data_IF_483928923420
#
_entry.id   IF_483928923420
#
_cell.length_a   1.000
_cell.length_b   1.000
_cell.length_c   1.000
_cell.angle_alpha   90.00
_cell.angle_beta   90.00
_cell.angle_gamma   90.00
#
_symmetry.space_group_name_H-M   'P 1'
#
loop_
_entity.id
_entity.type
_entity.pdbx_description
1 polymer ?
#
# COMPACT_ATOMS: atom_id res chain seq x y z
N UNK A 1 63.79 3.00 61.84
CA UNK A 1 63.32 3.01 60.60
C UNK A 1 62.07 2.82 60.97
N UNK A 2 60.81 3.92 61.49
CA UNK A 2 59.57 3.37 61.81
C UNK A 2 58.76 3.50 60.15
N UNK A 3 58.60 2.54 60.03
CA UNK A 3 57.38 2.59 58.89
C UNK A 3 55.89 3.09 59.88
N UNK A 4 55.50 4.30 59.43
CA UNK A 4 54.21 4.25 60.02
C UNK A 4 53.29 3.82 59.00
N UNK A 5 52.74 2.66 59.44
CA UNK A 5 51.50 2.10 59.25
C UNK A 5 50.39 3.20 58.80
N UNK A 6 49.80 4.40 57.88
CA UNK A 6 48.79 5.02 57.75
C UNK A 6 47.97 3.53 57.54
N UNK A 7 46.88 4.13 59.16
CA UNK A 7 45.88 3.26 58.86
C UNK A 7 45.17 4.33 57.58
N UNK A 8 44.42 4.22 56.52
CA UNK A 8 43.22 4.32 56.05
C UNK A 8 41.85 4.60 56.83
N UNK A 9 41.32 5.60 57.46
CA UNK A 9 39.98 5.95 57.94
C UNK A 9 39.28 5.29 57.10
N UNK A 10 38.69 4.23 57.44
CA UNK A 10 37.65 3.43 56.96
C UNK A 10 36.09 3.79 57.27
N UNK A 11 35.74 4.42 58.51
CA UNK A 11 34.81 5.35 59.48
C UNK A 11 34.28 6.49 57.93
N UNK A 12 35.17 6.87 57.52
CA UNK A 12 35.16 7.83 55.92
C UNK A 12 34.90 7.17 54.71
N UNK A 13 35.58 6.01 54.48
CA UNK A 13 35.48 6.24 53.12
C UNK A 13 33.84 5.30 52.91
N UNK A 14 33.22 4.20 53.40
CA UNK A 14 31.90 3.53 53.47
C UNK A 14 30.98 4.64 53.27
N UNK A 15 30.73 5.63 53.95
CA UNK A 15 29.96 6.55 53.78
C UNK A 15 30.01 7.36 52.49
N UNK A 16 30.96 7.96 52.26
CA UNK A 16 31.54 8.46 50.72
C UNK A 16 31.22 7.62 49.74
N UNK A 17 31.98 6.58 50.16
CA UNK A 17 31.84 5.52 48.51
C UNK A 17 30.03 5.18 48.39
N UNK A 18 29.25 4.97 49.15
CA UNK A 18 27.79 4.58 49.05
C UNK A 18 27.08 6.11 48.69
N UNK A 19 27.57 7.54 48.97
CA UNK A 19 27.02 8.52 48.10
C UNK A 19 27.65 8.84 47.20
N UNK A 20 29.09 8.52 46.79
CA UNK A 20 29.36 8.33 45.39
C UNK A 20 28.86 7.64 44.43
N UNK A 21 28.71 6.45 44.62
CA UNK A 21 27.15 5.86 44.17
C UNK A 21 26.08 6.02 44.10
N UNK A 22 25.22 6.15 44.61
CA UNK A 22 24.04 6.96 44.48
C UNK A 22 24.00 8.03 43.95
N UNK A 23 25.60 9.36 43.94
CA UNK A 23 25.15 10.78 42.96
C UNK A 23 25.10 10.22 41.93
N UNK A 24 26.45 8.77 41.42
CA UNK A 24 26.26 8.78 40.01
C UNK A 24 25.57 8.08 39.47
N UNK A 25 24.43 6.98 40.32
CA UNK A 25 23.06 6.10 39.47
C UNK A 25 22.51 7.61 39.30
N UNK A 26 22.03 8.43 39.99
CA UNK A 26 21.05 9.50 39.72
C UNK A 26 21.65 10.33 38.95
N UNK A 27 22.36 10.41 38.62
CA UNK A 27 22.97 11.49 37.28
C UNK A 27 22.85 10.73 36.60
N UNK A 28 23.72 9.30 35.96
CA UNK A 28 23.38 8.35 35.27
C UNK A 28 21.82 8.63 34.54
N UNK A 29 20.85 7.97 35.91
CA UNK A 29 19.80 8.26 35.12
C UNK A 29 18.83 9.18 34.86
N UNK A 30 19.29 10.52 35.45
CA UNK A 30 18.80 11.77 34.65
C UNK A 30 19.39 12.48 33.86
N UNK A 31 20.94 11.78 32.65
CA UNK A 31 20.88 11.92 31.61
C UNK A 31 20.47 10.77 30.47
N UNK A 32 20.51 9.61 30.90
CA UNK A 32 19.59 8.87 29.95
C UNK A 32 18.23 9.17 30.10
N UNK A 33 17.47 9.85 31.26
CA UNK A 33 16.28 10.40 30.27
C UNK A 33 16.10 11.36 29.80
N UNK A 34 17.23 12.74 29.92
CA UNK A 34 17.36 13.81 29.23
C UNK A 34 17.57 13.01 27.62
N UNK A 35 18.41 12.46 27.19
CA UNK A 35 19.11 12.13 26.22
C UNK A 35 17.44 11.33 25.80
N UNK A 36 17.17 10.45 26.22
CA UNK A 36 15.84 9.74 25.45
C UNK A 36 14.63 10.97 25.34
N UNK A 37 14.44 11.82 25.99
CA UNK A 37 13.76 13.11 25.55
C UNK A 37 14.20 13.89 24.34
N UNK A 38 15.59 14.15 24.06
CA UNK A 38 15.97 14.78 23.03
C UNK A 38 15.80 13.72 22.11
N UNK A 39 16.59 12.32 22.29
CA UNK A 39 16.02 11.84 20.75
C UNK A 39 14.84 11.58 20.20
N UNK A 40 13.63 11.17 21.78
CA UNK A 40 12.28 11.54 21.32
C UNK A 40 11.71 12.79 20.15
N UNK A 41 12.34 13.99 20.50
CA UNK A 41 11.85 15.03 20.22
C UNK A 41 12.85 15.13 18.87
N UNK A 42 13.80 14.65 18.56
CA UNK A 42 15.01 14.67 17.40
C UNK A 42 14.04 13.53 15.85
N UNK A 43 13.48 12.85 16.97
CA UNK A 43 12.94 11.41 15.94
C UNK A 43 11.65 11.94 15.12
N UNK A 44 10.84 12.45 16.32
CA UNK A 44 9.58 13.30 15.86
C UNK A 44 9.69 14.43 14.90
N UNK A 45 10.47 15.46 14.78
CA UNK A 45 11.13 16.45 13.80
C UNK A 45 11.72 15.65 12.72
N UNK A 46 12.49 15.10 12.79
CA UNK A 46 12.29 13.97 12.02
C UNK A 46 11.67 13.34 10.88
N UNK A 47 10.21 12.91 11.49
CA UNK A 47 9.12 12.11 11.10
C UNK A 47 8.20 13.38 10.24
N UNK A 48 8.04 14.51 11.41
CA UNK A 48 7.43 15.45 10.53
C UNK A 48 7.59 16.22 8.91
N UNK A 49 8.82 16.70 9.22
CA UNK A 49 10.00 17.21 8.45
C UNK A 49 9.35 16.07 6.95
N UNK A 50 9.88 14.35 6.96
CA UNK A 50 9.97 13.49 6.28
C UNK A 50 8.81 13.13 5.69
N UNK A 51 7.41 13.28 6.26
CA UNK A 51 6.13 13.47 6.01
C UNK A 51 6.17 14.28 5.06
N UNK A 52 5.54 15.95 5.40
CA UNK A 52 5.53 16.69 4.95
C UNK A 52 6.31 17.12 3.52
N UNK A 53 7.47 16.39 3.18
CA UNK A 53 8.03 16.38 2.01
C UNK A 53 7.54 15.39 1.39
N UNK A 54 7.03 14.55 2.01
CA UNK A 54 6.56 13.23 1.39
C UNK A 54 4.95 13.65 0.57
N UNK A 55 4.25 14.01 1.33
CA UNK A 55 3.06 14.56 1.24
C UNK A 55 2.54 15.39 -0.43
N UNK A 56 3.35 15.89 -1.21
CA UNK A 56 3.38 16.47 -2.48
C UNK A 56 3.50 15.38 -3.91
N UNK A 57 4.23 14.71 -3.33
CA UNK A 57 4.80 13.30 -3.82
C UNK A 57 3.62 12.69 -3.72
N UNK A 58 2.92 12.03 -3.07
CA UNK A 58 1.49 11.21 -3.37
C UNK A 58 0.17 12.31 -3.87
N UNK A 59 0.18 13.12 -3.21
CA UNK A 59 -0.57 14.24 -4.01
C UNK A 59 -0.31 14.06 -5.49
N UNK A 60 0.76 14.63 -6.24
CA UNK A 60 0.83 14.19 -7.52
C UNK A 60 0.51 12.61 -8.16
N UNK A 61 0.99 11.79 -6.98
CA UNK A 61 0.86 10.44 -7.67
C UNK A 61 -0.31 9.95 -8.01
N UNK A 62 -1.26 10.53 -6.84
CA UNK A 62 -2.89 9.78 -6.94
C UNK A 62 -3.55 11.05 -7.85
N UNK A 63 -3.37 11.99 -7.80
CA UNK A 63 -4.28 12.74 -9.09
C UNK A 63 -3.71 12.45 -10.88
N UNK A 64 -3.13 10.95 -10.77
CA UNK A 64 -2.24 10.62 -12.20
C UNK A 64 -4.04 10.05 -12.87
N UNK A 65 -3.48 10.24 -13.97
CA UNK A 65 -4.98 9.22 -14.59
C UNK A 65 -5.00 8.14 -14.29
N UNK A 66 -6.12 7.21 -14.00
CA UNK A 66 -6.73 5.91 -14.19
C UNK A 66 -6.87 5.34 -15.63
N UNK A 67 -5.37 5.00 -15.97
CA UNK A 67 -5.80 4.47 -17.61
C UNK A 67 -6.12 3.23 -17.18
N UNK A 68 -6.99 2.58 -18.21
CA UNK A 68 -7.23 1.32 -17.73
C UNK A 68 -7.16 0.58 -18.59
N UNK A 69 -5.94 -0.46 -18.86
CA UNK A 69 -5.41 -1.29 -19.60
C UNK A 69 -6.51 -2.57 -19.55
N UNK A 70 -6.66 -2.59 -20.62
CA UNK A 70 -7.83 -3.80 -21.33
C UNK A 70 -7.24 -5.27 -21.83
N UNK A 71 -6.15 -4.59 -22.34
CA UNK A 71 -4.90 -5.62 -22.93
C UNK A 71 -4.73 -7.00 -21.82
N UNK A 72 -4.15 -5.83 -20.81
CA UNK A 72 -3.70 -6.94 -19.17
C UNK A 72 -4.68 -6.36 -18.30
N UNK A 73 -4.89 -7.15 -17.30
CA UNK A 73 -4.88 -6.80 -15.85
C UNK A 73 -3.92 -6.15 -14.93
N UNK A 74 -2.11 -6.56 -15.49
CA UNK A 74 -1.04 -6.21 -14.93
C UNK A 74 -0.28 -5.73 -16.03
N UNK A 75 0.43 -4.60 -15.89
CA UNK A 75 0.78 -4.03 -14.61
C UNK A 75 -0.35 -3.35 -14.21
N UNK A 76 -0.27 -2.72 -12.47
CA UNK A 76 -1.56 -2.14 -12.01
C UNK A 76 -1.63 -0.67 -12.28
N UNK A 77 -2.99 -0.07 -12.51
CA UNK A 77 -2.66 1.45 -12.71
C UNK A 77 -2.05 2.31 -12.40
N UNK A 78 -1.56 3.44 -13.28
CA UNK A 78 -0.52 4.30 -13.04
C UNK A 78 -0.12 4.86 -11.92
N UNK A 79 -1.99 5.30 -11.55
CA UNK A 79 -2.05 5.88 -10.12
C UNK A 79 -1.39 4.96 -8.82
N UNK A 80 -1.94 3.69 -9.34
CA UNK A 80 -1.25 2.79 -8.13
C UNK A 80 0.05 2.89 -7.87
N UNK A 81 0.66 2.59 -8.95
CA UNK A 81 2.24 2.90 -9.67
C UNK A 81 3.24 3.32 -8.82
N UNK A 82 2.25 4.42 -9.04
CA UNK A 82 3.10 6.03 -8.70
C UNK A 82 2.80 6.28 -7.44
N UNK A 83 1.41 5.93 -6.49
CA UNK A 83 1.59 6.44 -5.19
C UNK A 83 2.60 5.07 -4.69
N UNK A 84 2.68 4.10 -5.01
CA UNK A 84 3.65 3.38 -4.26
C UNK A 84 5.43 3.47 -4.17
N UNK A 85 5.29 3.68 -5.73
CA UNK A 85 6.78 4.48 -5.82
C UNK A 85 7.02 5.75 -5.16
N UNK A 86 6.42 6.60 -4.80
CA UNK A 86 6.39 7.65 -4.08
C UNK A 86 6.56 7.19 -2.29
N UNK A 87 6.38 5.88 -1.91
CA UNK A 87 6.33 5.38 -0.65
C UNK A 87 7.36 4.33 -0.32
N UNK A 88 7.69 3.83 -1.45
CA UNK A 88 8.75 3.01 -1.72
C UNK A 88 9.74 3.42 -0.40
N UNK A 89 10.44 2.31 0.81
CA UNK A 89 11.25 2.54 0.95
C UNK A 89 11.61 4.01 2.59
N UNK A 90 10.02 4.41 2.37
CA UNK A 90 10.01 5.10 3.17
C UNK A 90 9.63 4.89 4.69
N UNK A 91 9.72 5.09 6.00
CA UNK A 91 9.66 4.37 7.36
C UNK A 91 8.02 4.94 7.79
N UNK A 92 6.79 4.92 6.82
CA UNK A 92 5.89 5.09 7.13
C UNK A 92 4.95 5.05 8.97
N UNK A 93 5.38 3.94 8.99
CA UNK A 93 5.46 3.09 10.52
C UNK A 93 5.90 3.62 11.27
N UNK A 94 7.03 3.66 11.31
CA UNK A 94 7.84 4.95 12.29
C UNK A 94 7.69 6.42 12.72
N UNK A 95 7.20 6.85 11.51
CA UNK A 95 6.93 8.19 11.37
C UNK A 95 5.79 8.25 11.78
N UNK A 96 4.46 7.28 11.84
CA UNK A 96 2.95 7.81 12.32
C UNK A 96 3.28 7.25 13.75
N UNK A 97 4.11 6.41 14.21
CA UNK A 97 4.45 6.78 15.81
C UNK A 97 5.73 7.77 16.77
N UNK A 98 5.93 8.16 15.80
CA UNK A 98 6.80 9.20 16.83
C UNK A 98 6.19 10.60 16.26
N UNK A 99 4.81 10.85 15.68
CA UNK A 99 4.01 12.07 15.08
C UNK A 99 3.45 12.49 16.49
N UNK A 100 3.46 13.64 17.12
CA UNK A 100 2.43 13.79 18.30
C UNK A 100 0.95 13.74 17.88
N UNK A 101 0.62 14.02 16.63
CA UNK A 101 -1.10 13.70 16.07
C UNK A 101 -1.14 12.86 15.46
N UNK A 102 -2.32 11.44 14.99
CA UNK A 102 -2.49 10.71 13.94
C UNK A 102 -2.73 11.69 12.30
N UNK A 103 -1.53 11.60 11.74
CA UNK A 103 -2.44 11.94 10.30
C UNK A 103 -3.00 11.22 9.83
N UNK A 104 -5.05 11.47 9.09
CA UNK A 104 -5.71 10.29 8.94
C UNK A 104 -4.97 10.05 6.81
N UNK A 105 -3.92 10.91 6.36
CA UNK A 105 -3.72 10.68 5.26
C UNK A 105 -2.18 9.35 5.40
N UNK A 106 -1.87 9.40 6.53
CA UNK A 106 -0.44 8.28 6.33
C UNK A 106 -1.49 6.84 7.05
N UNK A 107 -2.24 6.67 7.33
CA UNK A 107 -3.62 5.67 7.69
C UNK A 107 -3.54 4.85 6.56
N UNK A 108 -4.58 5.78 6.00
CA UNK A 108 -5.03 5.85 4.71
C UNK A 108 -3.76 5.62 3.52
N UNK A 109 -2.88 5.87 3.06
CA UNK A 109 -1.55 5.16 2.30
C UNK A 109 -1.37 3.71 2.36
N UNK A 110 -1.13 3.76 4.14
CA UNK A 110 -0.85 1.71 4.40
C UNK A 110 -2.37 1.59 4.76
N UNK A 111 -2.98 1.80 4.71
CA UNK A 111 -4.36 0.93 3.67
C UNK A 111 -4.45 0.55 2.26
N UNK A 112 -4.24 1.72 1.63
CA UNK A 112 -3.93 1.87 -0.10
C UNK A 112 -2.97 1.03 -0.45
N UNK A 113 -1.54 0.92 0.02
CA UNK A 113 -0.64 -0.29 0.05
C UNK A 113 -1.43 -1.83 0.21
N UNK A 114 -2.20 -1.64 1.17
CA UNK A 114 -2.57 -3.44 1.28
C UNK A 114 -3.09 -3.59 0.09
N UNK A 115 -4.20 -3.07 0.02
CA UNK A 115 -4.90 -3.01 -1.39
C UNK A 115 -4.31 -3.06 -2.22
N UNK A 116 -3.16 -2.66 -2.60
CA UNK A 116 -1.99 -3.02 -4.44
C UNK A 116 -2.09 -4.28 -4.17
N UNK A 117 -1.08 -5.01 -3.67
CA UNK A 117 -1.25 -6.43 -3.02
C UNK A 117 -2.00 -7.66 -3.17
N UNK A 118 -3.62 -7.34 -2.58
CA UNK A 118 -5.03 -7.79 -2.87
C UNK A 118 -5.13 -7.78 -4.86
N UNK A 119 -4.88 -6.45 -5.09
CA UNK A 119 -5.25 -5.92 -6.67
C UNK A 119 -4.23 -7.22 -7.71
N UNK A 120 -3.19 -7.21 -6.99
CA UNK A 120 -2.22 -7.88 -7.96
C UNK A 120 -2.09 -9.35 -8.01
N UNK A 121 -3.06 -10.03 -6.70
CA UNK A 121 -3.12 -11.24 -6.73
C UNK A 121 -4.75 -11.73 -7.28
N UNK A 122 -5.56 -10.75 -6.82
CA UNK A 122 -6.75 -11.16 -7.47
C UNK A 122 -6.70 -10.87 -9.02
N UNK A 123 -6.11 -9.75 -9.54
CA UNK A 123 -5.66 -10.10 -10.95
C UNK A 123 -5.10 -11.60 -11.97
N UNK A 124 -3.88 -11.35 -11.21
CA UNK A 124 -3.21 -12.49 -11.30
C UNK A 124 -4.17 -14.15 -11.14
N UNK A 125 -5.06 -14.21 -9.95
CA UNK A 125 -6.02 -15.22 -10.23
C UNK A 125 -7.03 -15.44 -11.70
N UNK A 126 -7.84 -14.07 -11.48
CA UNK A 126 -8.68 -14.05 -12.69
C UNK A 126 -8.02 -13.98 -14.08
N UNK A 127 -6.55 -13.70 -14.05
CA UNK A 127 -5.96 -13.59 -15.53
C UNK A 127 -5.48 -15.13 -15.84
N UNK A 128 -5.63 -16.20 -14.77
CA UNK A 128 -5.20 -17.53 -14.44
C UNK A 128 -6.27 -18.45 -14.79
N UNK A 129 -7.74 -18.08 -14.19
CA UNK A 129 -8.92 -18.85 -14.35
C UNK A 129 -9.49 -18.65 -16.30
N UNK A 130 -9.03 -17.46 -16.51
CA UNK A 130 -9.50 -17.16 -18.07
C UNK A 130 -8.86 -18.15 -18.62
N UNK A 131 -7.20 -17.80 -18.56
CA UNK A 131 -6.57 -18.60 -19.56
C UNK A 131 -7.04 -20.16 -19.52
N UNK A 132 -7.19 -21.01 -18.17
CA UNK A 132 -7.47 -22.26 -18.23
C UNK A 132 -8.59 -22.86 -18.87
N UNK A 133 -9.91 -21.85 -18.77
CA UNK A 133 -10.89 -22.35 -19.37
C UNK A 133 -11.28 -21.83 -21.00
N UNK A 134 -10.27 -20.54 -20.97
CA UNK A 134 -11.05 -19.48 -21.87
C UNK A 134 -10.49 -20.72 -23.31
N UNK A 135 -9.79 -21.04 -23.68
CA UNK A 135 -8.78 -21.83 -24.48
C UNK A 135 -10.06 -22.86 -25.24
N UNK A 136 -10.71 -23.54 -24.25
CA UNK A 136 -11.93 -24.39 -24.79
C UNK A 136 -13.43 -23.79 -25.15
N UNK A 137 -13.52 -22.51 -24.99
CA UNK A 137 -14.36 -21.97 -25.39
C UNK A 137 -13.81 -20.93 -26.89
N UNK A 138 -13.03 -20.43 -27.04
CA UNK A 138 -12.57 -19.97 -28.01
C UNK A 138 -11.96 -20.92 -29.08
N UNK A 139 -12.37 -22.51 -28.79
CA UNK A 139 -11.94 -23.04 -29.68
C UNK A 139 -13.31 -23.83 -30.06
N UNK A 140 -14.12 -23.67 -29.09
CA UNK A 140 -15.57 -24.49 -29.60
C UNK A 140 -16.41 -23.02 -30.26
N UNK A 141 -15.95 -21.96 -30.04
CA UNK A 141 -17.18 -20.53 -30.80
C UNK A 141 -16.51 -19.95 -31.40
N UNK A 142 -14.96 -20.31 -32.35
CA UNK A 142 -14.23 -19.58 -33.09
C UNK A 142 -13.99 -18.10 -33.16
N UNK A 143 -14.10 -17.80 -31.71
CA UNK A 143 -13.82 -16.46 -31.06
C UNK A 143 -12.07 -16.70 -30.51
N UNK A 144 -11.64 -15.56 -30.85
CA UNK A 144 -9.98 -15.37 -30.35
C UNK A 144 -10.39 -15.12 -28.69
N UNK A 145 -9.56 -16.14 -28.15
CA UNK A 145 -9.29 -15.88 -26.17
C UNK A 145 -9.09 -14.62 -26.06
N UNK A 146 -7.95 -13.74 -26.87
CA UNK A 146 -8.05 -12.19 -26.30
C UNK A 146 -8.82 -10.90 -26.52
N UNK A 147 -9.99 -11.25 -27.58
CA UNK A 147 -10.75 -10.57 -27.22
C UNK A 147 -11.84 -11.13 -26.46
N UNK A 148 -12.79 -12.10 -26.14
CA UNK A 148 -13.06 -12.65 -24.94
C UNK A 148 -12.97 -12.24 -23.67
N UNK A 149 -11.14 -12.01 -23.26
CA UNK A 149 -10.69 -11.94 -22.22
C UNK A 149 -10.92 -10.34 -22.21
N UNK A 150 -10.82 -9.57 -23.28
CA UNK A 150 -10.52 -8.04 -23.35
C UNK A 150 -11.94 -7.46 -22.98
N UNK A 151 -13.32 -8.17 -23.45
CA UNK A 151 -14.29 -7.92 -22.46
C UNK A 151 -14.58 -8.06 -21.54
N UNK A 152 -14.02 -9.34 -20.98
CA UNK A 152 -14.46 -9.65 -19.22
C UNK A 152 -13.55 -8.52 -18.52
N UNK A 153 -12.24 -7.94 -18.86
CA UNK A 153 -11.98 -7.32 -18.12
C UNK A 153 -12.38 -6.01 -18.25
N UNK A 154 -13.10 -5.37 -19.21
CA UNK A 154 -13.78 -4.25 -19.70
C UNK A 154 -14.41 -4.61 -18.73
N UNK A 155 -15.50 -5.83 -18.11
CA UNK A 155 -16.83 -5.78 -17.69
C UNK A 155 -16.13 -5.68 -15.82
N UNK A 156 -15.51 -5.54 -15.81
CA UNK A 156 -14.66 -5.47 -14.07
C UNK A 156 -14.37 -4.20 -14.09
N UNK A 157 -14.09 -3.33 -15.07
CA UNK A 157 -14.48 -1.82 -14.56
C UNK A 157 -15.55 -1.55 -14.80
N UNK A 158 -16.58 -1.24 -15.68
CA UNK A 158 -18.18 -0.95 -15.40
C UNK A 158 -18.36 -1.26 -17.19
N UNK A 159 -19.60 -0.89 -16.94
CA UNK A 159 -20.42 -0.75 -18.46
C UNK A 159 -20.03 -0.07 -19.39
N UNK A 160 -19.64 1.20 -18.66
CA UNK A 160 -19.44 2.05 -20.05
C UNK A 160 -17.59 1.75 -20.66
N UNK A 161 -17.01 0.80 -19.96
CA UNK A 161 -15.89 0.34 -20.51
C UNK A 161 -16.18 -0.87 -21.52
N UNK A 162 -17.18 -1.79 -21.29
CA UNK A 162 -17.73 -2.55 -22.02
C UNK A 162 -18.05 -2.30 -23.10
N UNK A 163 -18.98 -1.73 -23.01
CA UNK A 163 -19.36 -0.30 -24.28
C UNK A 163 -18.39 -0.31 -25.18
N UNK A 164 -17.09 0.42 -24.80
CA UNK A 164 -16.53 1.02 -25.96
C UNK A 164 -15.59 0.01 -26.06
N UNK A 165 -15.09 -1.34 -25.55
CA UNK A 165 -14.48 -2.08 -26.26
C UNK A 165 -15.79 -2.82 -26.75
N UNK A 166 -16.72 -3.66 -26.90
CA UNK A 166 -17.29 -3.67 -27.88
C UNK A 166 -17.90 -2.55 -29.15
N UNK A 167 -17.86 -1.35 -28.82
CA UNK A 167 -17.47 -0.70 -30.26
C UNK A 167 -15.95 -0.95 -30.79
N UNK A 168 -15.37 -0.47 -30.15
CA UNK A 168 -14.13 -0.91 -30.76
C UNK A 168 -13.64 -2.31 -31.54
N UNK A 169 -13.80 -3.52 -31.17
CA UNK A 169 -13.54 -4.95 -31.33
C UNK A 169 -14.65 -4.99 -32.30
N UNK A 170 -15.94 -5.04 -32.73
CA UNK A 170 -16.52 -5.74 -33.66
C UNK A 170 -17.73 -4.61 -34.16
N UNK A 171 -17.81 -4.20 -35.47
CA UNK A 171 -18.90 -3.61 -35.99
C UNK A 171 -19.90 -3.94 -36.64
N UNK A 172 -20.32 -5.36 -36.97
CA UNK A 172 -21.10 -6.07 -37.22
C UNK A 172 -22.07 -6.55 -35.42
N UNK A 173 -23.69 -6.77 -35.29
CA UNK A 173 -24.30 -6.86 -34.68
C UNK A 173 -24.54 -8.49 -34.78
N UNK A 174 -23.91 -9.31 -35.46
CA UNK A 174 -24.02 -10.70 -35.21
C UNK A 174 -22.97 -11.04 -34.71
N UNK A 175 -21.85 -10.74 -35.01
CA UNK A 175 -20.14 -11.18 -34.51
C UNK A 175 -20.05 -10.63 -32.95
N UNK A 176 -21.05 -9.35 -32.83
CA UNK A 176 -21.18 -8.84 -31.59
C UNK A 176 -21.90 -9.97 -30.48
N UNK A 177 -23.06 -10.28 -31.07
CA UNK A 177 -23.85 -11.39 -29.70
C UNK A 177 -22.90 -12.39 -29.77
N UNK A 178 -22.29 -13.51 -31.09
CA UNK A 178 -21.46 -14.55 -30.43
C UNK A 178 -20.79 -14.53 -29.42
N UNK A 179 -19.53 -13.24 -29.78
CA UNK A 179 -18.50 -12.43 -28.86
C UNK A 179 -19.46 -12.64 -27.39
N UNK A 180 -20.53 -12.26 -26.93
CA UNK A 180 -20.67 -11.39 -25.54
C UNK A 180 -21.51 -12.74 -25.35
N UNK A 181 -21.75 -14.04 -26.05
CA UNK A 181 -22.45 -15.07 -25.58
C UNK A 181 -20.95 -16.21 -25.31
N UNK A 182 -19.75 -16.23 -25.75
CA UNK A 182 -18.83 -16.86 -25.27
C UNK A 182 -18.15 -15.86 -24.15
N UNK A 183 -18.06 -14.40 -23.99
CA UNK A 183 -17.67 -14.19 -22.22
C UNK A 183 -18.89 -14.54 -21.61
N UNK A 184 -20.22 -14.74 -21.65
CA UNK A 184 -20.81 -15.02 -20.72
C UNK A 184 -20.93 -16.51 -20.62
N UNK A 185 -20.39 -17.10 -21.52
CA UNK A 185 -20.42 -18.74 -21.41
C UNK A 185 -18.93 -18.97 -20.81
N UNK A 186 -17.83 -18.02 -20.98
CA UNK A 186 -16.93 -17.84 -19.65
C UNK A 186 -16.91 -17.61 -18.03
N UNK A 187 -18.06 -16.25 -18.42
CA UNK A 187 -17.84 -15.93 -16.46
C UNK A 187 -19.11 -16.73 -16.01
N UNK A 188 -19.38 -17.57 -16.64
CA UNK A 188 -20.34 -18.86 -15.65
C UNK A 188 -19.58 -19.67 -15.38
N UNK A 189 -18.24 -19.79 -15.82
CA UNK A 189 -17.68 -21.42 -15.03
C UNK A 189 -17.12 -20.64 -13.37
N UNK A 190 -17.56 -21.73 -12.48
CA UNK A 190 -16.90 -21.10 -11.29
C UNK A 190 -15.99 -20.23 -10.71
N UNK A 191 -14.72 -21.09 -10.96
CA UNK A 191 -13.73 -20.53 -11.14
C UNK A 191 -13.27 -18.91 -11.68
N UNK A 192 -13.76 -18.82 -12.93
CA UNK A 192 -14.00 -17.62 -13.14
C UNK A 192 -15.01 -16.57 -12.27
N UNK A 193 -16.00 -16.87 -11.79
CA UNK A 193 -17.11 -16.11 -11.70
C UNK A 193 -16.44 -15.72 -10.46
N UNK A 194 -16.15 -16.66 -9.93
CA UNK A 194 -15.08 -16.46 -8.45
C UNK A 194 -14.17 -15.62 -8.22
N UNK A 195 -13.40 -15.79 -8.95
CA UNK A 195 -12.01 -14.81 -9.31
C UNK A 195 -12.72 -13.60 -9.90
N UNK A 196 -13.39 -13.88 -10.74
CA UNK A 196 -13.98 -12.05 -11.40
C UNK A 196 -14.93 -11.61 -9.86
N UNK A 197 -15.45 -12.11 -9.23
CA UNK A 197 -15.72 -11.13 -8.08
C UNK A 197 -15.09 -10.63 -7.50
N UNK A 198 -14.24 -11.50 -6.80
CA UNK A 198 -12.89 -10.80 -5.74
C UNK A 198 -12.34 -9.55 -6.58
N UNK A 199 -12.23 -10.35 -7.84
CA UNK A 199 -10.95 -9.05 -8.91
C UNK A 199 -12.27 -7.27 -8.42
N UNK A 200 -13.12 -7.72 -8.85
CA UNK A 200 -14.43 -6.43 -9.15
C UNK A 200 -14.26 -5.62 -7.87
N UNK A 201 -14.39 -6.72 -6.75
CA UNK A 201 -14.37 -6.18 -5.27
C UNK A 201 -13.20 -5.26 -5.06
N UNK A 202 -12.17 -5.97 -5.36
CA UNK A 202 -10.65 -5.13 -5.06
C UNK A 202 -10.77 -3.76 -5.81
N UNK A 203 -11.10 -4.18 -7.08
CA UNK A 203 -10.89 -2.75 -7.77
C UNK A 203 -11.92 -1.71 -7.15
N UNK A 204 -13.11 -2.07 -6.89
CA UNK A 204 -13.86 -0.97 -6.14
C UNK A 204 -13.20 -0.75 -4.71
N UNK A 205 -12.78 -1.44 -3.89
CA UNK A 205 -12.01 -0.79 -2.66
C UNK A 205 -10.77 0.22 -3.08
N UNK A 206 -10.08 -0.45 -4.01
CA UNK A 206 -9.34 1.07 -4.62
C UNK A 206 -9.87 1.38 -5.36
N UNK A 207 -10.78 1.95 -6.15
CA UNK A 207 -11.28 2.93 -5.99
C UNK A 207 -11.64 4.26 -5.11
N UNK A 208 -12.38 3.68 -4.37
CA UNK A 208 -12.47 4.01 -2.88
C UNK A 208 -11.76 4.61 -2.13
N UNK A 209 -10.69 3.92 -2.27
CA UNK A 209 -9.36 3.85 -1.30
C UNK A 209 -8.93 5.39 -1.90
N UNK A 210 -8.93 5.36 -3.51
CA UNK A 210 -7.89 6.89 -3.94
C UNK A 210 -8.75 7.64 -3.92
N UNK A 211 -9.66 7.60 -3.86
CA UNK A 211 -11.12 8.97 -3.56
C UNK A 211 -10.64 9.25 -2.71
N UNK A 212 -10.40 8.67 -1.63
CA UNK A 212 -10.37 9.33 0.08
C UNK A 212 -9.48 9.87 0.06
N UNK A 213 -7.96 9.18 -0.39
CA UNK A 213 -6.71 9.75 -1.06
C UNK A 213 -6.94 11.49 -1.56
N UNK A 214 -7.12 11.16 -2.58
CA UNK A 214 -7.37 12.90 -3.33
C UNK A 214 -8.11 13.80 -2.00
N UNK A 215 -9.85 13.20 -1.37
CA UNK A 215 -9.75 14.37 -0.42
C UNK A 215 -8.97 15.16 0.51
N UNK A 216 -8.33 13.77 1.04
CA UNK A 216 -7.37 14.33 1.82
C UNK A 216 -6.18 15.02 1.21
N UNK A 217 -5.59 14.71 0.55
CA UNK A 217 -4.80 15.68 -0.31
C UNK A 217 -5.00 16.93 -0.75
N UNK A 218 -6.60 17.12 -0.84
CA UNK A 218 -6.82 18.48 -0.84
C UNK A 218 -7.53 19.43 0.02
N UNK A 219 -8.00 18.63 0.74
CA UNK A 219 -8.39 19.22 2.37
C UNK A 219 -7.04 20.17 3.48
N UNK A 220 -5.86 19.53 3.08
CA UNK A 220 -4.60 19.76 3.74
C UNK A 220 -3.26 20.67 2.30
N UNK A 221 -4.51 21.16 1.53
CA UNK A 221 -4.02 22.47 0.93
C UNK A 221 -4.53 23.60 1.60
#
# INVERSE_FOLDING_TARGET
MMISAASTPWDSFVPDLIVGVMTGTVVGLFLLLAQNIVESRKQRFAAEIGWEGLKPKIRSAVHRSWSTNLDDLLPPPVALSAVHEAIEGQPLHAWSKAMKKPDPMIDMVHAFMRVRSTYENEATGLEAAMELHGLKIASSTGIPLPAIKRVLRARAYGDAAEDDVLLTLEADPQSRHRLLRAVNQLSAVEAVTSAFVQYVETVALYRESLSRLRELTTASS
#
